data_IF_696056343330
#
_entry.id   IF_696056343330
#
_cell.length_a   1.000
_cell.length_b   1.000
_cell.length_c   1.000
_cell.angle_alpha   90.00
_cell.angle_beta   90.00
_cell.angle_gamma   90.00
#
_symmetry.space_group_name_H-M   'P 1'
#
loop_
_entity.id
_entity.type
_entity.pdbx_description
1 polymer ?
#
# COMPACT_ATOMS: atom_id res chain seq x y z
N UNK A 1 0.11 16.50 11.13
CA UNK A 1 -0.25 16.32 12.28
C UNK A 1 0.74 16.70 13.01
N UNK A 2 0.67 17.23 14.37
CA UNK A 2 1.44 17.05 15.32
C UNK A 2 1.76 15.48 15.99
N UNK A 3 2.70 15.19 16.38
CA UNK A 3 2.60 13.56 17.23
C UNK A 3 2.24 13.97 18.76
N UNK A 4 1.43 12.63 18.62
CA UNK A 4 0.32 12.49 19.91
C UNK A 4 0.39 10.82 20.15
N UNK A 5 1.01 10.79 21.14
CA UNK A 5 1.54 9.72 21.88
C UNK A 5 -0.15 8.98 22.67
N UNK A 6 -1.00 9.85 22.93
CA UNK A 6 -1.51 9.61 23.48
C UNK A 6 -2.89 8.39 22.48
N UNK A 7 -2.82 9.16 21.72
CA UNK A 7 -3.73 8.34 20.06
C UNK A 7 -3.76 6.93 20.17
N UNK A 8 -2.30 6.39 21.00
CA UNK A 8 -2.16 5.52 20.50
C UNK A 8 -2.78 3.76 21.30
N UNK A 9 -3.64 4.50 22.43
CA UNK A 9 -4.38 3.77 22.55
C UNK A 9 -5.56 2.95 22.30
N UNK A 10 -5.94 4.27 20.89
CA UNK A 10 -6.84 3.74 19.92
C UNK A 10 -6.77 2.92 19.18
N UNK A 11 -5.56 2.44 18.50
CA UNK A 11 -4.85 1.44 17.78
C UNK A 11 -5.51 0.16 17.79
N UNK A 12 -6.32 -0.17 17.14
CA UNK A 12 -6.69 -2.00 17.07
C UNK A 12 -6.14 -2.90 16.23
N UNK A 13 -5.25 -2.33 15.32
CA UNK A 13 -5.21 -2.86 14.21
C UNK A 13 -3.54 -3.13 14.53
N UNK A 14 -3.29 -4.52 14.10
CA UNK A 14 -1.81 -4.92 14.29
C UNK A 14 -1.00 -5.21 12.68
N UNK A 15 0.37 -4.98 12.89
CA UNK A 15 0.98 -5.11 11.55
C UNK A 15 0.47 -6.22 10.58
N UNK A 16 0.44 -7.40 11.43
CA UNK A 16 -0.05 -8.65 10.47
C UNK A 16 -1.82 -8.88 10.30
N UNK A 17 -2.91 -8.19 11.15
CA UNK A 17 -3.87 -7.65 10.21
C UNK A 17 -4.05 -7.06 8.97
N UNK A 18 -3.42 -5.57 9.43
CA UNK A 18 -3.17 -4.67 7.88
C UNK A 18 -3.14 -5.70 6.84
N UNK A 19 -1.24 -6.88 7.05
CA UNK A 19 -0.96 -7.34 5.63
C UNK A 19 -1.93 -7.96 5.45
N UNK A 20 -2.58 -8.71 6.59
CA UNK A 20 -3.64 -9.99 6.00
C UNK A 20 -4.96 -10.23 5.17
N UNK A 21 -5.49 -8.67 5.59
CA UNK A 21 -6.64 -7.39 4.95
C UNK A 21 -6.03 -7.49 3.35
N UNK A 22 -5.11 -6.89 3.12
CA UNK A 22 -4.46 -6.64 2.15
C UNK A 22 -4.10 -7.67 1.32
N UNK A 23 -4.14 -8.95 1.70
CA UNK A 23 -3.35 -10.04 0.59
C UNK A 23 -4.54 -11.03 0.65
N UNK A 24 -5.83 -10.55 1.41
CA UNK A 24 -7.13 -11.87 1.16
C UNK A 24 -7.42 -11.41 0.36
N UNK A 25 -7.72 -11.88 -1.06
CA UNK A 25 -8.07 -11.81 -2.32
C UNK A 25 -9.76 -12.16 -2.50
N UNK A 26 -10.50 -13.11 -1.36
CA UNK A 26 -11.29 -12.92 -1.45
C UNK A 26 -12.58 -11.85 -1.23
N UNK A 27 -11.38 -10.65 -0.86
CA UNK A 27 -12.48 -9.45 -0.47
C UNK A 27 -11.52 -8.36 -1.54
N UNK A 28 -12.95 -7.87 -2.39
CA UNK A 28 -12.50 -6.98 -3.73
C UNK A 28 -13.26 -5.74 -2.76
N UNK A 29 -12.26 -4.87 -3.68
CA UNK A 29 -12.59 -3.34 -3.08
C UNK A 29 -12.79 -2.60 -4.47
N UNK A 30 -13.36 -1.41 -4.95
CA UNK A 30 -13.61 -0.85 -5.80
C UNK A 30 -12.72 0.10 -5.76
N UNK A 31 -12.07 1.18 -6.77
CA UNK A 31 -10.89 2.01 -6.74
C UNK A 31 -11.71 3.19 -6.76
N UNK A 32 -11.46 4.46 -5.49
CA UNK A 32 -12.13 5.45 -5.09
C UNK A 32 -11.77 6.45 -6.38
N UNK A 33 -12.57 7.72 -6.44
CA UNK A 33 -12.44 8.18 -8.04
C UNK A 33 -10.86 8.84 -8.12
N UNK A 34 -10.54 9.30 -6.81
CA UNK A 34 -9.06 10.26 -7.11
C UNK A 34 -7.87 9.05 -6.59
N UNK A 35 -8.39 7.59 -7.45
CA UNK A 35 -7.06 6.77 -7.66
C UNK A 35 -7.45 5.83 -8.85
N UNK A 36 -8.81 6.42 -9.45
CA UNK A 36 -8.82 5.94 -11.10
C UNK A 36 -7.46 6.30 -12.07
N UNK A 37 -6.67 5.08 -12.52
CA UNK A 37 -5.34 5.62 -13.58
C UNK A 37 -6.18 6.81 -14.95
N UNK A 38 -5.19 7.89 -14.52
CA UNK A 38 -5.26 8.54 -15.61
C UNK A 38 -4.47 8.65 -17.34
N UNK A 39 -3.45 7.57 -17.01
CA UNK A 39 -2.94 7.04 -17.92
C UNK A 39 -1.41 8.17 -17.99
N UNK A 40 -1.42 8.91 -16.76
CA UNK A 40 -0.22 9.84 -16.59
C UNK A 40 1.30 9.50 -17.22
N UNK A 41 1.23 8.11 -16.85
CA UNK A 41 2.66 7.54 -17.28
C UNK A 41 2.84 6.98 -18.64
N UNK A 42 1.96 7.23 -19.14
CA UNK A 42 1.92 6.71 -20.76
C UNK A 42 2.05 5.09 -21.13
N UNK A 43 2.85 4.90 -20.24
CA UNK A 43 2.91 2.79 -20.84
C UNK A 43 3.27 2.48 -19.85
N UNK A 44 3.23 0.86 -19.75
CA UNK A 44 3.92 0.09 -18.54
C UNK A 44 4.72 0.22 -18.20
N UNK A 45 5.78 0.34 -19.20
CA UNK A 45 7.10 0.10 -18.95
C UNK A 45 7.67 2.01 -18.06
N UNK A 46 7.12 3.30 -18.44
CA UNK A 46 7.58 4.31 -17.94
C UNK A 46 7.20 3.69 -16.22
N UNK A 47 5.37 3.69 -16.21
CA UNK A 47 4.92 3.47 -14.95
C UNK A 47 5.80 2.67 -14.13
N UNK A 48 6.44 1.08 -14.48
CA UNK A 48 7.38 0.39 -13.86
C UNK A 48 8.48 1.32 -13.25
N UNK A 49 9.13 2.05 -13.97
CA UNK A 49 10.44 3.00 -14.17
C UNK A 49 10.15 4.00 -12.83
N UNK A 50 8.56 4.66 -12.99
CA UNK A 50 8.19 5.42 -12.29
C UNK A 50 8.30 4.69 -10.64
N UNK A 51 7.75 3.75 -10.85
CA UNK A 51 7.44 3.10 -9.63
C UNK A 51 8.91 2.54 -8.81
N UNK A 52 9.34 2.21 -9.30
CA UNK A 52 11.01 1.60 -9.00
C UNK A 52 11.57 2.97 -7.87
N UNK A 53 11.59 4.49 -8.92
CA UNK A 53 12.02 5.76 -8.43
C UNK A 53 11.51 6.02 -7.06
N UNK A 54 10.53 5.85 -6.77
CA UNK A 54 9.54 5.97 -5.51
C UNK A 54 9.47 5.13 -4.79
N UNK A 55 9.66 4.02 -5.04
CA UNK A 55 9.99 3.15 -4.12
C UNK A 55 11.53 2.70 -3.82
N UNK A 56 12.91 3.32 -4.28
CA UNK A 56 13.84 3.62 -3.80
C UNK A 56 13.82 4.42 -2.59
N UNK A 57 13.14 5.47 -2.79
CA UNK A 57 13.04 6.58 -2.11
C UNK A 57 12.61 6.32 -0.72
N UNK A 58 11.40 6.01 -0.92
CA UNK A 58 11.15 5.60 0.02
C UNK A 58 11.71 4.38 0.96
N UNK A 59 12.37 3.48 0.29
CA UNK A 59 13.26 2.65 0.82
C UNK A 59 14.80 3.64 1.62
N UNK A 60 14.96 4.42 1.17
CA UNK A 60 15.94 5.24 1.78
C UNK A 60 15.64 6.01 2.63
N UNK A 61 14.14 6.76 2.51
CA UNK A 61 13.53 7.45 3.30
C UNK A 61 13.70 6.55 5.01
N UNK A 62 12.79 5.42 4.58
CA UNK A 62 13.02 4.12 5.54
C UNK A 62 13.76 4.14 6.79
N UNK A 63 15.20 3.79 6.05
CA UNK A 63 16.67 3.61 6.47
C UNK A 63 16.96 4.57 7.31
N UNK A 64 16.81 5.76 7.13
CA UNK A 64 17.42 7.42 7.06
C UNK A 64 16.69 7.96 8.25
N UNK A 65 15.35 8.12 8.17
CA UNK A 65 14.31 8.80 8.76
C UNK A 65 14.31 8.36 10.43
N UNK A 66 14.41 9.78 10.86
CA UNK A 66 14.31 9.77 12.39
C UNK A 66 12.76 10.33 13.27
N UNK A 67 12.07 10.46 12.18
CA UNK A 67 10.78 10.87 12.78
C UNK A 67 9.85 9.86 13.23
N UNK A 68 9.27 10.55 13.96
CA UNK A 68 8.05 9.48 15.26
C UNK A 68 7.35 8.93 14.74
N UNK A 69 7.26 8.25 13.47
CA UNK A 69 6.33 7.30 12.98
C UNK A 69 5.45 6.54 13.90
N UNK A 70 5.96 6.31 15.10
CA UNK A 70 4.63 5.67 16.23
C UNK A 70 3.71 6.57 16.33
N UNK A 71 4.05 8.05 16.83
CA UNK A 71 2.62 9.00 17.11
C UNK A 71 2.52 10.06 16.43
N UNK A 72 2.42 9.73 14.83
CA UNK A 72 1.81 10.25 13.79
C UNK A 72 0.55 9.63 13.40
N UNK A 73 -0.51 9.85 13.20
CA UNK A 73 -1.84 9.11 12.69
C UNK A 73 -2.47 9.07 11.43
N UNK A 74 -2.99 8.09 10.53
CA UNK A 74 -4.06 8.76 9.87
C UNK A 74 -4.94 7.59 9.67
N UNK A 75 -6.14 7.87 9.01
CA UNK A 75 -7.50 7.04 8.61
C UNK A 75 -7.31 5.67 7.24
N UNK A 76 -7.81 4.53 7.71
CA UNK A 76 -7.81 3.77 6.02
C UNK A 76 -9.43 3.35 6.16
N UNK A 77 -9.59 3.22 4.99
CA UNK A 77 -10.71 2.42 5.03
C UNK A 77 -11.19 1.44 6.13
N UNK A 78 -9.94 0.54 6.99
CA UNK A 78 -10.49 -0.32 8.07
C UNK A 78 -9.70 0.04 9.17
N UNK A 79 -9.72 1.46 9.29
CA UNK A 79 -9.28 1.86 10.56
C UNK A 79 -7.92 2.80 10.80
N UNK A 80 -8.01 3.23 11.89
CA UNK A 80 -6.63 4.36 12.41
C UNK A 80 -5.45 3.26 12.56
N UNK A 81 -4.22 3.98 12.17
CA UNK A 81 -2.83 3.49 11.76
C UNK A 81 -2.04 4.36 12.18
N UNK A 82 -0.74 3.85 12.59
CA UNK A 82 0.47 5.04 12.41
C UNK A 82 1.03 5.01 11.53
N UNK A 83 1.89 5.61 11.30
CA UNK A 83 2.50 6.08 10.15
C UNK A 83 3.84 4.80 9.72
N UNK A 84 4.18 4.30 10.84
CA UNK A 84 5.05 2.78 10.40
C UNK A 84 3.62 2.12 9.91
N UNK A 85 2.61 1.79 10.54
CA UNK A 85 1.46 0.30 9.55
C UNK A 85 1.00 1.68 8.63
N UNK A 86 1.50 2.48 8.17
CA UNK A 86 0.82 3.02 6.93
C UNK A 86 1.87 2.61 5.80
N UNK A 87 3.52 2.59 6.56
CA UNK A 87 4.55 1.86 5.25
C UNK A 87 4.40 0.53 5.05
N UNK A 88 4.04 -0.27 6.08
CA UNK A 88 3.67 -1.96 5.73
C UNK A 88 1.92 -1.53 4.98
N UNK A 89 1.18 -1.07 5.34
CA UNK A 89 0.36 -0.66 4.55
C UNK A 89 0.69 -1.05 2.85
N UNK A 90 1.62 0.51 2.84
CA UNK A 90 2.15 0.55 1.02
C UNK A 90 2.50 -0.79 0.40
N UNK A 91 3.60 -1.30 1.44
CA UNK A 91 4.61 -3.03 1.05
C UNK A 91 3.20 -3.86 0.93
N UNK A 92 2.12 -3.95 1.71
CA UNK A 92 1.23 -5.43 1.28
C UNK A 92 0.43 -5.09 0.46
N UNK A 93 -0.05 -3.58 0.05
CA UNK A 93 -0.64 -3.10 -1.23
C UNK A 93 -0.30 -3.71 -2.15
N UNK A 94 1.11 -3.57 -2.26
CA UNK A 94 1.83 -3.61 -3.87
C UNK A 94 1.83 -5.52 -3.81
N UNK A 95 2.18 -6.04 -2.71
CA UNK A 95 1.66 -7.51 -3.08
C UNK A 95 0.28 -7.52 -3.37
N UNK A 96 -0.85 -7.31 -2.77
CA UNK A 96 -1.99 -7.49 -3.45
C UNK A 96 -1.98 -7.08 -5.04
N UNK A 97 -1.38 -6.11 -5.34
CA UNK A 97 -1.87 -5.79 -6.64
C UNK A 97 -0.80 -6.90 -7.64
N UNK A 98 0.15 -7.35 -7.07
CA UNK A 98 1.22 -8.87 -7.68
C UNK A 98 0.19 -9.77 -7.80
N UNK A 99 -0.73 -10.29 -6.50
CA UNK A 99 -1.38 -11.20 -6.38
C UNK A 99 -2.50 -11.16 -7.90
N UNK A 100 -2.93 -9.91 -7.86
CA UNK A 100 -4.28 -9.67 -8.90
C UNK A 100 -3.75 -9.83 -10.47
N UNK A 101 -2.55 -9.33 -10.57
CA UNK A 101 -1.42 -9.93 -11.95
C UNK A 101 -1.10 -11.37 -12.22
N UNK A 102 -1.08 -11.92 -10.83
CA UNK A 102 -1.10 -13.79 -11.44
C UNK A 102 -2.17 -14.22 -11.25
N UNK A 103 -3.48 -13.74 -10.40
CA UNK A 103 -4.71 -14.18 -11.05
C UNK A 103 -5.21 -14.24 -12.59
N UNK A 104 -4.69 -12.62 -13.07
CA UNK A 104 -5.27 -12.69 -14.43
C UNK A 104 -4.37 -13.32 -15.42
N UNK A 105 -3.02 -13.44 -14.97
CA UNK A 105 -2.17 -14.47 -15.83
C UNK A 105 -2.58 -16.09 -15.92
N UNK A 106 -3.28 -16.30 -14.50
CA UNK A 106 -3.70 -17.75 -14.49
C UNK A 106 -4.55 -17.95 -15.15
N UNK A 107 -5.72 -17.40 -15.95
CA UNK A 107 -7.03 -17.50 -16.34
C UNK A 107 -6.68 -17.91 -17.82
N UNK A 108 -7.59 -18.71 -18.05
CA UNK A 108 -7.81 -19.63 -19.59
C UNK A 108 -7.53 -19.17 -20.60
N UNK A 109 -7.81 -17.86 -20.35
CA UNK A 109 -7.89 -16.96 -21.90
C UNK A 109 -7.08 -15.56 -21.60
N UNK A 110 -6.66 -15.85 -21.01
CA UNK A 110 -5.05 -15.03 -21.19
C UNK A 110 -4.23 -15.51 -22.47
N UNK A 111 -3.29 -14.42 -22.49
CA UNK A 111 -3.24 -14.63 -23.70
C UNK A 111 -1.89 -15.49 -23.61
N UNK A 112 -1.35 -17.15 -24.54
CA UNK A 112 -0.31 -17.34 -24.65
C UNK A 112 0.54 -17.02 -25.79
N UNK A 113 1.32 -16.52 -25.17
CA UNK A 113 2.89 -16.26 -26.25
C UNK A 113 3.42 -17.81 -27.13
#
# INVERSE_FOLDING_TARGET
>A
EPANPAKRSELKLTEDMIKKILTDRSFKVKTREGFIPTGQFGDAWKSLEEFKIKRAAHIAYVKETKDDLRNHFGELPFGLVDSYQLLIFMSAHTQRHILQIEEVKSNSNFPKK
#
